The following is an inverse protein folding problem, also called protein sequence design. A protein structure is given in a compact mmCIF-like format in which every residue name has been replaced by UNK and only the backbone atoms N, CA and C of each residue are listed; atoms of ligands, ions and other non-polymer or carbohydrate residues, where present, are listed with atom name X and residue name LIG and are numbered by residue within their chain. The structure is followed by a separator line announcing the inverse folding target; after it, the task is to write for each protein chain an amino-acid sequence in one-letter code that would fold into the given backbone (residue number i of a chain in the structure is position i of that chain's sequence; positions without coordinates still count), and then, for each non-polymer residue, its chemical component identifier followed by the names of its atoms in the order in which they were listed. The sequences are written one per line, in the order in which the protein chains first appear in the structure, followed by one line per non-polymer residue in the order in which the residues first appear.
data_IF_761311560760
#
_entry.id   IF_761311560760
#
_cell.length_a   1.000
_cell.length_b   1.000
_cell.length_c   1.000
_cell.angle_alpha   90.00
_cell.angle_beta   90.00
_cell.angle_gamma   90.00
#
_symmetry.space_group_name_H-M   'P 1'
#
loop_
_entity.id
_entity.type
_entity.pdbx_description
1 polymer ?
#
# COMPACT_ATOMS: atom_id res chain seq x y z
N UNK A 1 0.03 -30.09 2.46
CA UNK A 1 0.60 -29.81 3.96
C UNK A 1 0.73 -27.96 3.98
N UNK A 2 1.24 -27.37 3.40
CA UNK A 2 0.96 -25.76 3.49
C UNK A 2 -0.93 -25.47 3.36
N UNK A 3 -1.72 -25.81 3.03
CA UNK A 3 -3.04 -26.09 3.28
C UNK A 3 -3.37 -26.00 4.61
N UNK A 4 -2.92 -27.23 5.32
CA UNK A 4 -3.13 -27.38 6.94
C UNK A 4 -2.24 -26.38 7.65
N UNK A 5 -1.61 -26.24 7.61
CA UNK A 5 0.09 -24.89 8.38
C UNK A 5 -1.50 -23.39 8.15
N UNK A 6 -1.61 -23.21 7.28
CA UNK A 6 -2.04 -21.91 6.72
C UNK A 6 -3.70 -21.72 6.90
N UNK A 7 -4.22 -22.70 6.95
CA UNK A 7 -6.06 -22.53 7.09
C UNK A 7 -6.61 -22.11 8.62
N UNK A 8 -5.21 -22.61 9.56
CA UNK A 8 -5.86 -22.07 11.10
C UNK A 8 -4.99 -20.56 11.26
N UNK A 9 -5.94 -19.75 12.20
CA UNK A 9 -4.95 -18.47 12.62
C UNK A 9 -4.15 -18.41 13.79
N UNK A 10 -3.27 -19.23 13.76
CA UNK A 10 -2.03 -19.73 14.49
C UNK A 10 -0.90 -19.04 14.94
N UNK A 11 -0.66 -18.32 16.36
CA UNK A 11 0.11 -17.33 16.53
C UNK A 11 1.84 -18.00 16.06
N UNK A 12 1.95 -18.86 15.91
CA UNK A 12 2.94 -19.55 15.23
C UNK A 12 3.26 -19.35 13.52
N UNK A 13 2.01 -19.38 12.77
CA UNK A 13 1.98 -18.58 11.42
C UNK A 13 2.72 -17.53 11.31
N UNK A 14 2.01 -16.68 11.91
CA UNK A 14 2.49 -15.51 11.87
C UNK A 14 4.23 -15.05 12.55
N UNK A 15 4.75 -15.65 13.30
CA UNK A 15 6.26 -15.66 13.87
C UNK A 15 6.99 -16.29 12.30
N UNK A 16 6.55 -17.32 12.24
CA UNK A 16 6.79 -17.97 11.12
C UNK A 16 7.29 -16.83 9.30
N UNK A 17 6.37 -16.39 9.35
CA UNK A 17 6.17 -15.36 8.27
C UNK A 17 6.78 -14.45 8.31
N UNK A 18 6.78 -13.64 9.71
CA UNK A 18 7.73 -12.27 10.07
C UNK A 18 9.18 -12.72 9.99
N UNK A 19 8.95 -13.96 10.81
CA UNK A 19 10.95 -14.55 10.85
C UNK A 19 11.37 -14.45 9.20
N UNK A 20 10.64 -15.35 8.29
CA UNK A 20 11.01 -14.99 6.89
C UNK A 20 11.60 -13.29 6.15
N UNK A 21 10.26 -12.52 6.36
CA UNK A 21 10.56 -11.73 6.15
C UNK A 21 12.22 -11.15 6.39
N UNK A 22 12.32 -10.80 7.65
CA UNK A 22 13.43 -10.15 8.40
C UNK A 22 14.62 -11.05 8.06
N UNK A 23 14.63 -12.74 7.10
CA UNK A 23 15.86 -13.18 6.70
C UNK A 23 15.53 -12.77 5.62
N UNK A 24 14.64 -12.60 4.67
CA UNK A 24 15.08 -12.03 3.16
C UNK A 24 15.68 -10.56 3.10
N UNK A 25 14.73 -9.98 3.98
CA UNK A 25 15.33 -8.19 4.34
C UNK A 25 16.67 -8.47 4.43
N UNK A 26 17.50 -9.16 5.75
CA UNK A 26 18.96 -9.03 6.01
C UNK A 26 19.69 -9.41 4.39
N UNK A 27 19.32 -11.00 4.01
CA UNK A 27 19.70 -11.65 2.31
C UNK A 27 20.22 -10.22 1.48
N UNK A 28 18.77 -9.44 1.36
CA UNK A 28 18.96 -8.19 0.13
C UNK A 28 19.91 -7.38 0.28
N UNK A 29 19.62 -6.99 1.78
CA UNK A 29 20.87 -5.95 2.38
C UNK A 29 22.32 -6.49 2.66
N UNK A 30 22.34 -7.45 2.71
CA UNK A 30 23.80 -8.14 2.18
C UNK A 30 24.69 -8.19 1.00
N UNK A 31 24.01 -8.15 -0.42
CA UNK A 31 24.02 -7.80 -1.29
C UNK A 31 24.73 -6.14 -1.86
N UNK A 32 24.43 -5.52 -0.97
CA UNK A 32 24.22 -3.71 -0.82
C UNK A 32 25.92 -3.64 -0.37
N UNK A 33 26.60 -4.88 0.03
CA UNK A 33 27.56 -4.56 0.88
C UNK A 33 28.59 -3.02 0.67
N UNK A 34 28.17 -2.08 -0.12
CA UNK A 34 29.34 -0.89 -0.16
C UNK A 34 28.35 0.00 0.58
N UNK A 35 27.31 -0.18 1.35
CA UNK A 35 26.60 1.25 2.09
C UNK A 35 26.15 0.66 3.72
N UNK A 36 27.12 0.17 4.28
CA UNK A 36 27.12 0.09 5.81
C UNK A 36 28.61 0.68 6.33
N UNK A 37 28.93 1.92 6.25
CA UNK A 37 30.09 2.96 6.74
C UNK A 37 29.20 4.10 7.78
N UNK A 38 27.96 3.92 7.64
CA UNK A 38 27.54 5.00 8.87
C UNK A 38 26.53 4.49 9.90
N UNK A 39 26.44 4.62 11.25
CA UNK A 39 25.92 4.31 12.38
C UNK A 39 24.02 4.77 11.78
N UNK A 40 24.18 5.85 11.04
CA UNK A 40 22.56 6.23 10.59
C UNK A 40 21.93 5.67 9.18
N UNK A 41 23.04 5.06 8.79
CA UNK A 41 21.83 3.79 7.46
C UNK A 41 21.82 2.98 8.07
N UNK A 42 22.25 2.15 9.71
CA UNK A 42 21.98 1.38 10.15
C UNK A 42 20.72 1.55 10.19
N UNK A 43 20.89 2.73 11.44
CA UNK A 43 19.43 3.31 11.72
C UNK A 43 18.10 3.73 11.15
N UNK A 44 18.14 4.08 10.22
CA UNK A 44 17.09 3.95 8.59
C UNK A 44 16.88 2.64 8.41
N UNK A 45 17.81 1.38 7.78
CA UNK A 45 17.50 0.22 7.94
C UNK A 45 16.72 -0.59 8.84
N UNK A 46 17.25 0.04 9.91
CA UNK A 46 16.12 -0.64 11.06
C UNK A 46 14.54 0.28 11.03
N UNK A 47 14.45 1.03 10.86
CA UNK A 47 13.55 2.01 10.81
C UNK A 47 12.59 1.08 9.23
N UNK A 48 13.09 1.14 8.23
CA UNK A 48 12.55 0.12 6.99
C UNK A 48 12.03 -1.18 7.17
N UNK A 49 13.16 -1.83 7.96
CA UNK A 49 12.18 -3.20 8.60
C UNK A 49 11.27 -3.00 9.35
N UNK A 50 10.66 -2.28 10.33
CA UNK A 50 10.11 -1.81 11.54
C UNK A 50 8.74 -1.63 10.33
N UNK A 51 8.82 -0.55 8.99
CA UNK A 51 8.08 -0.52 8.50
C UNK A 51 7.03 -1.81 7.45
N UNK A 52 8.10 -2.62 7.17
CA UNK A 52 7.73 -3.59 6.29
C UNK A 52 6.81 -4.35 7.15
N UNK A 53 7.99 -4.79 8.57
CA UNK A 53 6.87 -5.32 9.48
C UNK A 53 5.59 -5.27 10.01
N UNK A 54 5.26 -3.68 10.22
CA UNK A 54 4.01 -2.99 10.55
C UNK A 54 2.71 -2.88 9.34
N UNK A 55 3.64 -3.07 7.74
CA UNK A 55 2.57 -2.96 6.84
C UNK A 55 2.01 -4.52 6.68
N UNK A 56 2.62 -5.27 6.82
CA UNK A 56 2.41 -7.10 7.08
C UNK A 56 1.26 -6.81 8.23
N UNK A 57 1.27 -6.65 9.13
CA UNK A 57 0.41 -6.67 10.41
C UNK A 57 -0.76 -6.29 9.82
N UNK A 58 -0.49 -4.87 9.52
CA UNK A 58 -1.47 -3.79 9.07
C UNK A 58 -2.63 -4.02 8.03
N UNK A 59 -2.00 -5.21 7.33
CA UNK A 59 -2.88 -5.74 5.97
C UNK A 59 -3.19 -7.22 6.57
N UNK A 60 -3.01 -7.94 7.35
CA UNK A 60 -3.78 -9.05 8.20
C UNK A 60 -5.13 -8.13 9.03
N UNK A 61 -4.78 -7.15 9.69
CA UNK A 61 -5.26 -6.31 10.73
C UNK A 61 -6.28 -6.28 9.72
N UNK A 62 -6.28 -5.46 8.28
CA UNK A 62 -7.52 -4.97 7.63
C UNK A 62 -8.34 -6.12 7.00
N UNK A 63 -8.16 -7.08 6.84
CA UNK A 63 -8.52 -8.42 6.63
C UNK A 63 -9.27 -9.22 7.45
N UNK A 64 -9.01 -9.05 8.74
CA UNK A 64 -9.68 -9.80 9.83
C UNK A 64 -10.76 -8.68 10.25
N UNK A 65 -10.44 -7.75 10.86
CA UNK A 65 -11.16 -7.11 11.48
C UNK A 65 -12.49 -6.58 10.34
N UNK A 66 -12.48 -6.56 9.18
CA UNK A 66 -13.82 -6.49 8.27
C UNK A 66 -14.20 -7.50 7.57
N UNK A 67 -13.93 -8.97 8.19
CA UNK A 67 -14.59 -9.99 7.46
C UNK A 67 -14.19 -10.32 6.45
N UNK A 68 -12.89 -9.83 5.66
CA UNK A 68 -12.95 -9.62 4.45
C UNK A 68 -12.22 -11.09 3.83
N UNK A 69 -11.55 -11.94 4.37
CA UNK A 69 -11.10 -13.78 4.99
C UNK A 69 -11.85 -14.10 5.57
N UNK A 70 -11.83 -15.44 5.55
CA UNK A 70 -12.04 -16.48 6.55
C UNK A 70 -10.79 -16.36 7.30
N UNK A 71 -10.92 -17.18 8.43
CA UNK A 71 -10.12 -16.72 9.75
C UNK A 71 -8.91 -17.68 9.44
N UNK A 72 -8.04 -17.49 8.51
CA UNK A 72 -6.73 -18.00 8.04
C UNK A 72 -5.51 -17.00 7.67
N UNK A 73 -4.16 -17.49 7.53
CA UNK A 73 -2.96 -17.10 7.78
C UNK A 73 -2.32 -16.66 6.15
N UNK A 74 -3.71 -17.05 5.17
CA UNK A 74 -3.15 -16.98 3.79
C UNK A 74 -3.12 -15.48 3.58
N UNK A 75 -4.14 -14.40 3.59
CA UNK A 75 -3.71 -12.90 3.06
C UNK A 75 -2.54 -12.39 3.93
N UNK A 76 -1.91 -12.81 5.01
CA UNK A 76 -0.69 -12.52 5.25
C UNK A 76 0.60 -13.09 5.02
N UNK A 77 0.51 -14.30 4.44
CA UNK A 77 1.29 -14.84 3.31
C UNK A 77 1.82 -15.12 2.16
N UNK A 78 0.55 -15.07 1.54
CA UNK A 78 0.45 -13.84 0.16
C UNK A 78 0.94 -12.23 0.02
N UNK A 79 0.36 -11.49 1.02
CA UNK A 79 1.25 -10.33 1.22
C UNK A 79 2.81 -10.19 0.92
N UNK A 80 3.22 -11.40 1.92
CA UNK A 80 4.44 -11.03 2.38
C UNK A 80 5.05 -11.71 0.76
N UNK A 81 4.67 -13.08 -0.41
CA UNK A 81 5.32 -13.60 -1.24
C UNK A 81 5.21 -12.44 -2.03
N UNK A 82 4.32 -11.37 -2.47
CA UNK A 82 4.55 -10.54 -3.16
C UNK A 82 5.44 -9.69 -3.00
N UNK A 83 5.36 -8.76 -1.94
CA UNK A 83 7.07 -7.94 -1.11
C UNK A 83 7.67 -8.95 -1.78
N UNK A 84 7.92 -10.10 -1.50
CA UNK A 84 9.42 -10.94 -1.56
C UNK A 84 9.87 -10.99 -3.45
N UNK A 85 8.46 -11.07 -3.93
CA UNK A 85 8.53 -11.48 -5.84
C UNK A 85 9.35 -10.16 -5.99
N UNK A 86 9.65 -9.20 -5.52
CA UNK A 86 10.41 -8.24 -6.31
C UNK A 86 11.12 -7.81 -5.70
N UNK A 87 12.33 -8.08 -5.25
CA UNK A 87 13.42 -8.07 -3.81
C UNK A 87 13.90 -6.19 -4.08
N UNK A 88 13.67 -5.82 -5.16
CA UNK A 88 13.78 -4.20 -5.27
C UNK A 88 12.47 -3.33 -4.42
N UNK A 89 11.79 -4.05 -3.94
CA UNK A 89 10.92 -3.27 -3.01
C UNK A 89 11.53 -3.04 -1.81
N UNK A 90 12.67 -4.13 -1.39
CA UNK A 90 12.77 -4.04 -0.16
C UNK A 90 13.87 -2.89 0.20
N UNK A 91 14.80 -2.54 -1.50
CA UNK A 91 15.51 -1.35 -1.15
C UNK A 91 14.87 0.00 -1.10
N UNK A 92 13.78 0.05 -1.76
CA UNK A 92 13.08 1.55 -2.13
C UNK A 92 12.75 2.03 -0.87
N UNK A 93 13.00 2.89 0.10
CA UNK A 93 12.47 3.54 1.01
C UNK A 93 10.99 4.06 0.84
N UNK A 94 11.09 4.96 -0.15
CA UNK A 94 10.05 6.35 -0.28
C UNK A 94 8.73 5.04 -0.61
N UNK A 95 8.77 4.44 -1.70
CA UNK A 95 8.18 3.01 -2.03
C UNK A 95 7.43 2.44 -0.66
N UNK A 96 8.05 2.12 -0.02
CA UNK A 96 7.90 1.37 1.42
C UNK A 96 7.03 2.31 2.23
N UNK A 97 7.89 3.47 2.32
CA UNK A 97 6.84 4.36 3.23
C UNK A 97 5.34 5.15 2.62
N UNK A 98 5.45 5.41 1.56
CA UNK A 98 4.15 5.58 0.90
C UNK A 98 3.36 4.48 0.78
N UNK A 99 3.69 3.48 0.74
CA UNK A 99 2.36 2.35 0.83
C UNK A 99 2.12 1.51 2.56
N UNK A 100 3.08 2.09 2.60
CA UNK A 100 2.49 2.36 4.68
C UNK A 100 1.53 3.44 4.93
N UNK A 101 1.37 4.30 4.27
CA UNK A 101 0.78 5.35 4.49
C UNK A 101 -0.41 4.72 3.90
N UNK A 102 -0.45 4.54 2.64
CA UNK A 102 -1.61 4.33 2.08
C UNK A 102 -2.48 2.61 2.20
N UNK A 103 -1.56 1.91 2.88
CA UNK A 103 -1.93 0.86 3.71
C UNK A 103 -2.92 1.47 5.30
N UNK A 104 -2.55 2.44 5.91
CA UNK A 104 -3.25 3.18 7.10
C UNK A 104 -4.54 3.67 6.58
N UNK A 105 -4.34 4.76 5.11
CA UNK A 105 -5.81 5.08 4.69
C UNK A 105 -6.96 3.77 4.63
N UNK A 106 -6.57 2.77 3.71
CA UNK A 106 -7.00 1.85 3.92
C UNK A 106 -7.83 1.26 4.66
N UNK A 107 -7.03 0.97 5.42
CA UNK A 107 -7.50 0.67 6.99
C UNK A 107 -8.81 1.28 7.81
N UNK A 108 -8.62 3.21 7.29
CA UNK A 108 -9.72 3.40 7.60
C UNK A 108 -10.40 3.70 7.10
N UNK A 109 -10.60 3.68 5.60
CA UNK A 109 -11.79 3.92 4.41
C UNK A 109 -12.64 2.35 4.38
N UNK A 110 -11.78 0.94 4.73
CA UNK A 110 -12.61 -0.15 4.44
C UNK A 110 -13.32 0.03 6.22
N UNK A 111 -13.08 0.39 7.20
CA UNK A 111 -13.81 0.83 8.26
C UNK A 111 -14.76 1.41 8.47
N UNK A 112 -15.01 2.35 7.15
CA UNK A 112 -15.78 3.32 7.68
C UNK A 112 -17.55 2.42 7.56
N UNK A 113 -17.67 1.12 6.87
CA UNK A 113 -18.71 0.44 6.85
C UNK A 113 -19.31 0.59 8.38
N UNK A 114 -18.74 0.36 8.88
CA UNK A 114 -19.21 0.45 10.94
C UNK A 114 -20.00 1.60 10.81
N UNK A 115 -19.57 2.88 10.23
CA UNK A 115 -20.35 4.51 10.53
C UNK A 115 -19.61 4.89 11.80
N UNK A 116 -19.00 4.76 12.89
CA UNK A 116 -18.48 4.78 13.97
C UNK A 116 -17.58 6.09 13.45
N UNK A 117 -17.54 6.72 14.03
CA UNK A 117 -16.83 8.29 13.43
C UNK A 117 -16.54 8.36 12.16
N UNK A 118 -17.08 8.60 11.22
CA UNK A 118 -16.94 8.80 9.63
C UNK A 118 -16.15 9.94 9.27
N UNK A 119 -16.62 11.33 9.84
CA UNK A 119 -15.77 12.68 9.64
C UNK A 119 -13.79 12.14 9.62
N UNK A 120 -13.87 11.65 11.28
CA UNK A 120 -12.51 11.21 11.50
C UNK A 120 -12.11 10.42 10.77
N UNK A 121 -12.73 9.26 9.68
CA UNK A 121 -11.79 8.44 8.98
C UNK A 121 -12.15 8.73 8.04
N UNK A 122 -12.85 9.81 7.39
CA UNK A 122 -12.33 10.30 5.86
C UNK A 122 -11.06 11.31 5.80
N UNK A 123 -11.32 12.37 7.08
CA UNK A 123 -10.02 13.10 7.22
C UNK A 123 -8.58 12.72 7.26
N UNK A 124 -8.34 11.54 8.50
CA UNK A 124 -7.47 10.26 8.72
C UNK A 124 -6.77 9.46 7.35
N UNK A 125 -7.64 9.54 6.49
CA UNK A 125 -7.54 8.58 5.28
C UNK A 125 -6.78 9.96 4.23
N UNK A 126 -7.48 10.98 4.18
CA UNK A 126 -7.33 11.72 3.13
C UNK A 126 -5.78 12.11 3.69
N UNK A 127 -5.72 12.19 4.96
CA UNK A 127 -3.98 13.11 5.18
C UNK A 127 -3.16 11.84 5.21
N UNK A 128 -3.60 10.57 5.04
CA UNK A 128 -2.65 9.60 5.39
C UNK A 128 -1.89 9.79 3.40
N UNK A 129 -2.87 9.89 2.78
CA UNK A 129 -2.86 9.97 1.03
C UNK A 129 -2.23 10.73 0.75
N UNK A 130 -1.99 11.62 1.35
CA UNK A 130 -1.80 13.42 0.93
C UNK A 130 -0.11 12.89 1.07
N UNK A 131 -0.03 12.45 2.57
CA UNK A 131 1.53 12.17 3.56
C UNK A 131 2.18 11.06 2.13
N UNK A 132 1.35 10.17 1.86
CA UNK A 132 1.78 8.86 0.85
C UNK A 132 2.49 10.08 -0.35
N UNK A 133 2.03 10.80 -0.95
CA UNK A 133 2.17 11.51 -2.33
C UNK A 133 3.55 12.29 -2.22
N UNK A 134 4.04 12.83 -0.63
CA UNK A 134 5.24 12.87 -0.77
C UNK A 134 6.17 12.43 -0.84
N UNK A 135 6.44 11.26 -0.98
CA UNK A 135 7.00 10.03 -1.22
C UNK A 135 7.24 9.33 -2.54
N UNK A 136 5.77 9.30 -3.15
CA UNK A 136 5.79 8.85 -4.18
C UNK A 136 4.64 9.85 -4.56
N UNK A 137 4.56 10.30 -5.45
CA UNK A 137 3.54 11.77 -6.11
C UNK A 137 2.02 11.20 -6.51
N UNK A 138 2.61 9.81 -7.47
CA UNK A 138 1.19 9.32 -7.93
C UNK A 138 0.59 8.56 -7.11
N UNK A 139 0.45 8.21 -5.61
CA UNK A 139 -0.14 7.62 -4.84
C UNK A 139 -1.22 8.44 -4.29
N UNK A 140 -1.42 10.09 -4.90
CA UNK A 140 -2.45 11.06 -4.61
C UNK A 140 -3.53 10.20 -5.38
N UNK A 141 -3.37 9.77 -6.55
CA UNK A 141 -4.78 8.57 -7.17
C UNK A 141 -5.51 7.62 -6.15
N UNK A 142 -4.72 7.52 -4.81
CA UNK A 142 -5.61 6.84 -3.84
C UNK A 142 -6.77 7.72 -3.30
N UNK A 143 -6.50 9.24 -3.35
CA UNK A 143 -7.83 10.07 -2.56
C UNK A 143 -9.35 10.13 -3.57
N UNK A 144 -9.15 9.68 -4.81
CA UNK A 144 -10.54 8.52 -5.60
C UNK A 144 -11.19 7.72 -4.85
N UNK A 145 -10.69 6.83 -3.97
CA UNK A 145 -10.98 5.94 -3.09
C UNK A 145 -11.52 6.57 -2.12
N UNK A 146 -11.28 7.86 -1.32
CA UNK A 146 -11.81 8.76 -0.79
C UNK A 146 -13.63 9.12 -0.72
N UNK A 147 -13.36 9.17 -2.36
CA UNK A 147 -14.64 10.18 -2.68
C UNK A 147 -15.58 8.98 -2.98
N UNK A 148 -14.70 8.04 -3.23
CA UNK A 148 -15.65 6.78 -3.48
C UNK A 148 -16.20 5.80 -2.56
N UNK A 149 -15.35 6.25 -1.27
CA UNK A 149 -15.77 5.32 0.47
C UNK A 149 -17.22 6.57 0.70
N UNK A 150 -17.26 8.05 0.26
CA UNK A 150 -17.75 8.97 1.13
C UNK A 150 -19.20 8.75 0.25
N UNK A 151 -19.23 8.65 -1.15
CA UNK A 151 -20.56 8.56 -2.08
C UNK A 151 -21.20 6.88 -1.40
N UNK A 152 -20.65 6.16 -1.20
CA UNK A 152 -21.05 4.61 -0.79
C UNK A 152 -21.66 4.79 0.54
N UNK A 153 -21.08 5.42 1.42
CA UNK A 153 -21.70 5.31 3.24
C UNK A 153 -22.60 7.00 3.62
N UNK A 154 -21.59 7.85 3.20
CA UNK A 154 -21.99 9.17 3.68
C UNK A 154 -21.84 10.48 2.80
N UNK A 155 -22.61 10.11 1.15
CA UNK A 155 -23.21 11.38 0.72
C UNK A 155 -23.72 12.07 0.83
N UNK A 156 -24.73 11.82 1.70
CA UNK A 156 -25.78 13.03 2.30
C UNK A 156 -25.35 14.04 2.77
N UNK A 157 -23.96 14.03 3.96
CA UNK A 157 -23.53 15.19 4.15
C UNK A 157 -22.37 16.00 3.45
N UNK A 158 -22.56 16.97 3.38
CA UNK A 158 -22.00 17.74 3.06
C UNK A 158 -20.39 18.18 3.44
N UNK A 159 -20.77 18.11 4.35
CA UNK A 159 -19.63 18.41 5.35
C UNK A 159 -18.52 17.33 5.60
N UNK A 160 -18.56 16.11 4.77
CA UNK A 160 -17.76 14.72 4.80
C UNK A 160 -17.64 15.04 3.23
N UNK A 161 -17.28 16.09 2.35
CA UNK A 161 -16.89 15.91 1.00
C UNK A 161 -15.70 17.32 0.89
N UNK A 162 -16.00 17.86 2.21
CA UNK A 162 -15.25 19.33 2.46
C UNK A 162 -13.80 18.50 3.38
N UNK A 163 -14.02 17.22 3.71
CA UNK A 163 -12.87 17.12 4.60
C UNK A 163 -11.56 16.71 3.80
N UNK A 164 -11.56 15.89 2.56
CA UNK A 164 -10.37 15.55 2.01
C UNK A 164 -9.76 17.23 1.31
N UNK A 165 -10.07 17.74 1.38
CA UNK A 165 -9.48 19.39 0.79
C UNK A 165 -8.98 19.96 1.94
N UNK A 166 -9.58 20.07 3.55
CA UNK A 166 -9.14 20.13 4.26
C UNK A 166 -7.73 19.18 4.39
N UNK A 167 -7.89 18.05 4.74
CA UNK A 167 -6.80 17.25 4.40
C UNK A 167 -5.80 17.68 3.69
N UNK A 168 -6.39 18.32 2.23
CA UNK A 168 -4.80 17.99 1.43
C UNK A 168 -4.21 19.96 2.23
N UNK A 169 -4.78 20.71 2.75
CA UNK A 169 -4.62 22.20 2.78
C UNK A 169 -3.30 21.72 4.18
N UNK A 170 -3.60 21.17 4.96
CA UNK A 170 -3.21 20.44 6.01
C UNK A 170 -1.95 20.24 5.87
N UNK A 171 -1.60 19.05 4.71
CA UNK A 171 -0.44 18.23 4.81
C UNK A 171 0.14 19.03 3.73
N UNK A 172 -0.59 20.28 2.80
CA UNK A 172 0.40 21.15 2.26
C UNK A 172 0.88 22.33 2.84
N UNK A 173 0.58 22.70 3.96
CA UNK A 173 0.90 24.11 5.16
C UNK A 173 2.32 23.33 5.78
N UNK A 174 1.95 22.19 6.55
CA UNK A 174 2.47 21.73 7.09
C UNK A 174 4.26 21.19 6.27
N UNK A 175 4.21 20.91 4.77
CA UNK A 175 5.15 20.28 4.35
C UNK A 175 5.74 21.81 3.74
N UNK A 176 4.92 22.72 3.32
CA UNK A 176 5.55 23.99 2.62
C UNK A 176 6.55 24.67 4.12
N UNK A 177 5.87 24.48 4.85
CA UNK A 177 7.16 24.94 6.35
C UNK A 177 8.20 24.00 6.64
N UNK A 178 7.91 23.35 6.46
CA UNK A 178 8.95 22.11 6.49
C UNK A 178 10.10 22.27 5.49
N UNK A 179 9.50 21.94 4.58
CA UNK A 179 10.19 22.49 3.25
C UNK A 179 11.01 24.33 3.21
N UNK A 180 10.47 24.87 3.88
CA UNK A 180 10.78 26.29 3.85
C UNK A 180 12.35 26.21 5.10
N UNK A 181 11.74 25.90 5.95
CA UNK A 181 12.53 25.92 7.04
C UNK A 181 13.72 24.78 6.99
N UNK A 182 14.05 23.68 6.38
CA UNK A 182 15.01 22.57 6.06
C UNK A 182 15.41 22.44 5.30
N UNK A 183 14.61 22.43 4.07
CA UNK A 183 15.54 22.39 2.48
C UNK A 183 14.35 22.62 1.30
N UNK A 184 14.55 23.97 0.94
CA UNK A 184 13.85 24.19 -0.40
C UNK A 184 13.78 23.63 -1.76
N UNK A 185 14.74 22.96 -1.81
CA UNK A 185 15.04 21.54 -2.98
C UNK A 185 14.04 20.32 -2.64
N UNK A 186 13.12 20.22 -1.58
CA UNK A 186 12.21 19.15 -1.29
C UNK A 186 10.62 19.54 -2.07
N UNK A 187 10.79 20.77 -2.41
CA UNK A 187 9.52 21.16 -3.22
C UNK A 187 10.03 21.05 -4.65
N UNK A 188 11.03 20.94 -5.42
CA UNK A 188 11.54 21.18 -6.72
C UNK A 188 11.69 19.25 -7.12
N UNK A 189 12.08 18.60 -6.12
CA UNK A 189 11.93 17.54 -6.11
C UNK A 189 11.05 16.33 -5.72
N UNK A 190 9.63 17.13 -5.76
CA UNK A 190 8.38 16.70 -5.80
C UNK A 190 7.94 17.18 -7.21
N UNK A 191 7.94 18.51 -7.69
CA UNK A 191 7.74 18.98 -8.72
C UNK A 191 8.08 18.07 -10.33
N UNK A 192 9.21 17.47 -10.00
CA UNK A 192 10.26 16.91 -10.57
C UNK A 192 9.78 15.21 -10.83
N UNK A 193 9.16 14.79 -9.86
CA UNK A 193 8.30 13.57 -10.16
C UNK A 193 6.50 13.51 -10.31
N UNK A 194 6.44 14.93 -10.75
CA UNK A 194 5.35 15.09 -11.16
C UNK A 194 4.74 15.07 -12.70
N UNK A 195 5.63 14.53 -13.24
CA UNK A 195 5.45 13.99 -14.70
C UNK A 195 4.82 12.92 -14.99
N UNK A 196 4.29 12.84 -16.32
CA UNK A 196 3.66 11.03 -17.21
C UNK A 196 4.94 10.85 -17.38
N UNK A 197 4.89 9.04 -17.41
CA UNK A 197 5.88 8.46 -18.22
C UNK A 197 4.81 7.24 -18.98
N UNK A 198 4.63 6.98 -20.19
CA UNK A 198 3.71 5.78 -20.80
C UNK A 198 4.67 4.97 -20.84
N UNK A 199 6.05 4.88 -20.91
CA UNK A 199 7.19 4.44 -21.64
C UNK A 199 7.01 2.96 -21.21
N UNK A 200 7.15 1.85 -21.75
CA UNK A 200 7.45 0.52 -21.01
C UNK A 200 8.48 -0.20 -21.20
N UNK A 201 9.66 0.66 -21.86
CA UNK A 201 10.95 -0.12 -22.02
C UNK A 201 11.95 -0.39 -21.18
N UNK A 202 10.95 -0.64 -20.09
CA UNK A 202 12.38 -1.03 -18.94
C UNK A 202 12.11 -2.69 -18.49
N UNK A 203 11.36 -3.92 -19.50
CA UNK A 203 11.52 -5.19 -19.52
C UNK A 203 12.91 -5.62 -19.96
N UNK A 204 14.05 -5.49 -19.44
CA UNK A 204 15.37 -5.57 -19.74
C UNK A 204 16.24 -7.20 -19.35
N UNK A 205 15.40 -7.30 -17.73
CA UNK A 205 15.59 -8.36 -17.26
C UNK A 205 14.97 -9.73 -17.59
N UNK A 206 14.99 -10.79 -17.65
CA UNK A 206 14.41 -12.14 -18.28
C UNK A 206 13.29 -12.38 -16.61
N UNK A 207 14.62 -12.69 -15.60
CA UNK A 207 14.14 -12.62 -14.38
C UNK A 207 13.25 -11.78 -13.79
N UNK A 208 12.98 -10.59 -14.11
CA UNK A 208 11.98 -9.58 -13.73
C UNK A 208 10.99 -9.58 -15.17
N UNK A 209 10.87 -10.19 -16.00
CA UNK A 209 9.74 -10.44 -16.61
C UNK A 209 8.94 -11.48 -16.26
N UNK A 210 9.24 -12.84 -15.89
CA UNK A 210 9.03 -13.78 -15.42
C UNK A 210 8.41 -13.79 -14.24
N UNK A 211 9.12 -12.92 -13.29
CA UNK A 211 8.53 -12.25 -11.98
C UNK A 211 7.33 -11.58 -12.06
N UNK A 212 7.04 -10.61 -12.95
CA UNK A 212 5.81 -9.96 -13.34
C UNK A 212 4.90 -10.94 -14.11
N UNK A 213 5.43 -11.59 -15.11
CA UNK A 213 4.39 -12.58 -15.16
C UNK A 213 3.22 -13.76 -14.40
N UNK A 214 4.35 -13.91 -13.57
CA UNK A 214 3.69 -14.45 -12.25
C UNK A 214 2.74 -13.69 -11.70
N UNK A 215 3.22 -12.74 -11.23
CA UNK A 215 2.25 -12.07 -10.33
C UNK A 215 1.26 -11.36 -11.34
N UNK A 216 1.16 -10.90 -12.74
CA UNK A 216 0.00 -10.91 -13.73
C UNK A 216 -0.70 -11.70 -13.16
N UNK A 217 -0.26 -13.05 -13.51
CA UNK A 217 -1.35 -14.65 -13.77
C UNK A 217 -2.02 -14.49 -12.19
N UNK A 218 -1.34 -14.74 -10.86
CA UNK A 218 -1.93 -15.07 -9.39
C UNK A 218 -3.23 -13.80 -9.35
N UNK A 219 -2.41 -12.56 -9.52
CA UNK A 219 -3.59 -11.34 -9.85
C UNK A 219 -4.85 -11.09 -10.50
N UNK A 220 -4.33 -11.21 -11.74
CA UNK A 220 -5.65 -11.52 -12.49
C UNK A 220 -6.80 -12.92 -12.32
N UNK A 221 -6.17 -13.78 -11.96
CA UNK A 221 -6.82 -15.32 -10.90
C UNK A 221 -7.84 -14.31 -10.04
N UNK A 222 -6.86 -13.82 -9.18
CA UNK A 222 -7.65 -13.33 -7.63
C UNK A 222 -8.63 -12.62 -8.00
N UNK A 223 -8.57 -11.86 -8.85
CA UNK A 223 -9.67 -10.04 -9.44
C UNK A 223 -10.82 -11.35 -10.04
N UNK A 224 -10.43 -12.06 -10.53
CA UNK A 224 -12.06 -12.42 -11.45
C UNK A 224 -12.65 -13.57 -10.74
N UNK A 225 -11.68 -14.04 -9.44
CA UNK A 225 -12.78 -14.67 -8.63
C UNK A 225 -13.37 -13.79 -7.30
N UNK A 226 -12.65 -12.61 -7.13
CA UNK A 226 -13.36 -12.06 -6.08
C UNK A 226 -14.17 -10.81 -7.16
N UNK A 227 -14.61 -10.67 -8.50
CA UNK A 227 -15.37 -9.82 -9.25
C UNK A 227 -16.38 -11.12 -9.47
N UNK A 228 -16.26 -12.35 -9.98
CA UNK A 228 -17.40 -13.60 -10.34
C UNK A 228 -18.24 -13.69 -8.54
N UNK A 229 -17.28 -13.55 -7.81
CA UNK A 229 -18.06 -13.88 -6.61
C UNK A 229 -18.71 -13.39 -5.66
N UNK A 230 -18.76 -11.95 -6.62
CA UNK A 230 -19.18 -10.43 -5.36
C UNK A 230 -20.27 -10.58 -5.18
N UNK A 231 -21.08 -10.85 -6.09
CA UNK A 231 -22.96 -11.02 -5.99
C UNK A 231 -23.49 -12.21 -5.19
N UNK A 232 -22.69 -13.15 -4.82
CA UNK A 232 -23.29 -14.46 -3.80
C UNK A 232 -22.53 -13.77 -2.25
N UNK A 233 -21.69 -12.66 -2.09
CA UNK A 233 -21.47 -12.41 -1.00
C UNK A 233 -22.71 -11.38 -0.06
N UNK A 234 -22.42 -11.69 1.44
CA UNK A 234 -23.56 -10.76 1.85
C UNK A 234 -23.14 -9.19 2.12
N UNK A 235 -24.55 -8.60 1.83
CA UNK A 235 -24.87 -7.29 1.89
C UNK A 235 -24.17 -6.51 2.25
N UNK A 236 -24.27 -6.91 3.54
CA UNK A 236 -22.79 -5.75 4.32
C UNK A 236 -21.59 -5.50 4.10
N UNK A 237 -20.70 -6.63 3.58
CA UNK A 237 -19.77 -6.70 2.98
C UNK A 237 -19.43 -6.15 1.60
N UNK A 238 -20.62 -6.06 0.77
CA UNK A 238 -20.22 -5.77 -0.92
C UNK A 238 -19.51 -3.95 -0.95
N UNK A 239 -19.58 -3.14 0.18
CA UNK A 239 -19.07 -1.91 -0.16
C UNK A 239 -17.51 -2.32 0.35
N UNK A 240 -17.39 -3.18 1.31
CA UNK A 240 -15.99 -3.28 1.71
C UNK A 240 -14.99 -3.97 0.19
N UNK A 241 -15.46 -4.76 -0.35
CA UNK A 241 -14.99 -5.44 -1.32
C UNK A 241 -15.08 -4.68 -2.61
N UNK A 242 -16.13 -4.03 -3.25
CA UNK A 242 -15.75 -2.61 -4.23
C UNK A 242 -14.41 -1.81 -3.68
N UNK A 243 -14.54 -1.46 -2.45
CA UNK A 243 -13.47 -0.63 -2.23
C UNK A 243 -12.28 -1.17 -2.63
N UNK A 244 -12.32 -2.72 -2.02
CA UNK A 244 -10.60 -3.50 -2.91
C UNK A 244 -10.46 -3.27 -3.94
N UNK A 245 -11.37 -4.10 -4.97
CA UNK A 245 -11.54 -4.15 -5.92
C UNK A 245 -10.99 -2.80 -6.97
N UNK A 246 -11.75 -1.68 -6.42
CA UNK A 246 -11.26 -0.13 -6.73
C UNK A 246 -9.66 0.20 -6.27
N UNK A 247 -9.30 -0.19 -5.39
CA UNK A 247 -8.12 -0.20 -4.74
C UNK A 247 -7.09 -0.55 -5.62
N UNK A 248 -7.24 -1.98 -5.85
CA UNK A 248 -6.70 -2.50 -6.94
C UNK A 248 -6.29 -1.78 -8.07
N UNK A 249 -7.45 -1.63 -8.68
CA UNK A 249 -7.39 -0.65 -10.18
C UNK A 249 -6.57 0.38 -10.39
N UNK A 250 -7.06 1.65 -8.85
CA UNK A 250 -6.24 2.79 -8.39
C UNK A 250 -4.42 2.29 -8.35
N UNK A 251 -4.24 1.01 -7.70
CA UNK A 251 -2.90 1.41 -7.85
C UNK A 251 -2.24 0.29 -8.86
N UNK A 252 -3.13 -0.25 -9.86
CA UNK A 252 -2.32 -0.44 -11.35
C UNK A 252 -2.68 1.14 -11.99
N UNK A 253 -3.17 1.99 -11.86
CA UNK A 253 -3.22 3.02 -12.44
C UNK A 253 -1.98 4.15 -12.10
N UNK A 254 -0.99 4.15 -10.64
CA UNK A 254 -0.40 4.34 -9.96
C UNK A 254 0.80 3.59 -11.21
N UNK A 255 1.15 2.29 -11.06
CA UNK A 255 1.93 1.65 -12.02
C UNK A 255 2.33 2.02 -13.56
N UNK A 256 0.53 2.27 -14.21
CA UNK A 256 0.65 2.92 -15.47
C UNK A 256 1.31 3.98 -15.77
N UNK A 257 0.78 4.72 -14.84
CA UNK A 257 0.95 6.21 -14.83
C UNK A 257 2.50 7.15 -14.22
N UNK A 258 3.24 6.07 -13.78
CA UNK A 258 4.40 6.83 -12.55
C UNK A 258 5.25 6.88 -13.41
N UNK A 259 6.24 7.54 -13.21
CA UNK A 259 7.65 7.55 -14.02
C UNK A 259 8.73 6.85 -13.26
N UNK A 260 9.47 6.20 -14.09
CA UNK A 260 10.94 5.35 -14.27
C UNK A 260 10.13 3.96 -13.65
N UNK A 261 9.24 3.45 -14.25
CA UNK A 261 8.80 2.20 -14.09
C UNK A 261 9.60 1.17 -13.43
N UNK A 262 9.30 0.76 -12.06
CA UNK A 262 9.84 -0.44 -11.64
C UNK A 262 8.59 -1.47 -11.12
N UNK A 263 8.97 -2.86 -10.95
CA UNK A 263 7.95 -3.95 -11.13
C UNK A 263 7.79 -3.19 -9.22
N UNK A 264 8.72 -2.57 -8.48
CA UNK A 264 8.15 -2.20 -7.23
C UNK A 264 7.00 -1.68 -7.17
N UNK A 265 6.75 -0.88 -7.95
CA UNK A 265 5.58 0.05 -7.57
C UNK A 265 3.56 -0.57 -7.58
N UNK A 266 4.07 -1.98 -7.94
CA UNK A 266 3.11 -2.97 -7.98
C UNK A 266 2.71 -3.21 -6.21
N UNK A 267 3.77 -2.91 -5.39
CA UNK A 267 3.58 -2.78 -4.24
C UNK A 267 1.91 -2.22 -4.05
N UNK A 268 1.35 -0.96 -4.60
CA UNK A 268 0.06 -0.74 -4.28
C UNK A 268 -1.02 -1.48 -4.59
N UNK A 269 -0.79 -2.14 -5.13
CA UNK A 269 -1.67 -3.60 -5.87
C UNK A 269 -1.82 -4.55 -4.56
#
# INVERSE_FOLDING_TARGET
MITTIFSKSRPFNYILVTALLIVCFFLYQLKDISSIDSGIEIANKGVLLLLLVASLFISNFITKKNGLSKDNTFPFLFFFSFLILFPTTLGTSSLIISNFFVLLALRRLISLQSLVTPKEKIFDASLWIFIASLFHFWSILFIILVFVSIILHVARDYRNWILPYIAFFTVAIIFLLFAFVFDKTLVDNLLEKAYFSFDFNYFTNKFQNIALSIYVAITALFLFTQIVTLPSKPLIHHNSYKKIIMAFFIGFAVYVVSPDKNNSILLYT
#
